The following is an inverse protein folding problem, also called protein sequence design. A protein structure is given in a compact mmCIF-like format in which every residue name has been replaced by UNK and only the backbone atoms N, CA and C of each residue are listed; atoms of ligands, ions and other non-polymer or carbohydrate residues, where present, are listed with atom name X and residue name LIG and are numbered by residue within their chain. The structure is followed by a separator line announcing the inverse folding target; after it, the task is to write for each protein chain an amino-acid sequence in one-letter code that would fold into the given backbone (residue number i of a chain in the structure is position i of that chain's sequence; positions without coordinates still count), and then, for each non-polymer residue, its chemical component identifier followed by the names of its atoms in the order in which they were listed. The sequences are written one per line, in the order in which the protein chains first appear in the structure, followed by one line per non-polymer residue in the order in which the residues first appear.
data_IF_061875993229
#
_entry.id   IF_061875993229
#
_cell.length_a   1.000
_cell.length_b   1.000
_cell.length_c   1.000
_cell.angle_alpha   90.00
_cell.angle_beta   90.00
_cell.angle_gamma   90.00
#
_symmetry.space_group_name_H-M   'P 1'
#
loop_
_entity.id
_entity.type
_entity.pdbx_description
1 polymer ?
#
# COMPACT_ATOMS: atom_id res chain seq x y z
N UNK A 1 2.07 11.39 -9.10
CA UNK A 1 1.37 10.35 -8.38
C UNK A 1 2.19 9.00 -8.44
N UNK A 2 2.76 8.77 -9.24
CA UNK A 2 4.08 7.81 -9.45
C UNK A 2 4.96 8.07 -8.23
N UNK A 3 5.61 8.71 -7.79
CA UNK A 3 6.28 9.02 -6.38
C UNK A 3 5.30 8.65 -5.30
N UNK A 4 4.35 8.92 -5.03
CA UNK A 4 3.36 8.95 -3.77
C UNK A 4 3.11 6.87 -3.66
N UNK A 5 2.90 6.56 -4.81
CA UNK A 5 2.86 5.04 -4.88
C UNK A 5 3.73 4.54 -4.84
N UNK A 6 5.13 4.76 -5.09
CA UNK A 6 6.32 4.32 -4.60
C UNK A 6 6.70 4.74 -3.29
N UNK A 7 6.37 5.49 -2.66
CA UNK A 7 6.65 5.53 -1.25
C UNK A 7 5.73 5.04 -0.36
N UNK A 8 4.51 4.91 -0.58
CA UNK A 8 3.67 4.10 0.35
C UNK A 8 4.38 2.14 -0.44
N UNK A 9 4.43 1.58 -1.43
CA UNK A 9 4.77 0.47 -1.86
C UNK A 9 6.02 0.39 -0.80
N UNK A 10 6.84 1.12 -0.61
CA UNK A 10 8.63 0.81 -0.12
C UNK A 10 7.80 0.97 1.95
N UNK A 11 7.33 1.69 2.24
CA UNK A 11 6.76 1.89 3.60
C UNK A 11 5.65 0.36 3.58
N UNK A 12 5.04 0.06 2.59
CA UNK A 12 3.98 -1.27 3.08
C UNK A 12 5.28 -2.58 3.30
N UNK A 13 6.65 -2.52 2.52
CA UNK A 13 7.33 -3.36 2.66
C UNK A 13 8.39 -3.44 3.69
N UNK A 14 8.43 -2.21 4.58
CA UNK A 14 8.90 -2.01 5.90
C UNK A 14 7.91 -2.55 6.79
N UNK A 15 7.04 -2.20 7.18
CA UNK A 15 5.83 -2.57 7.78
C UNK A 15 6.06 -3.98 7.71
N UNK A 16 5.72 -4.65 6.60
CA UNK A 16 5.74 -6.60 6.53
C UNK A 16 7.26 -6.76 7.34
N UNK A 17 7.55 -6.21 6.72
CA UNK A 17 9.55 -6.72 8.10
C UNK A 17 9.47 -6.99 9.03
N UNK A 18 9.16 -5.83 9.35
CA UNK A 18 8.86 -5.31 11.42
C UNK A 18 7.98 -5.75 11.73
N UNK A 19 6.67 -6.42 11.22
CA UNK A 19 5.71 -7.30 11.65
C UNK A 19 6.48 -8.78 11.69
N UNK A 20 6.68 -9.39 10.88
CA UNK A 20 7.77 -10.21 10.65
C UNK A 20 9.00 -10.29 11.52
N UNK A 21 9.76 -9.42 12.20
CA UNK A 21 11.05 -9.38 13.12
C UNK A 21 10.24 -9.15 14.20
N UNK A 22 9.03 -8.82 15.26
CA UNK A 22 8.43 -8.42 16.24
C UNK A 22 7.59 -10.39 16.02
N UNK A 23 6.99 -10.76 15.35
CA UNK A 23 6.34 -12.14 15.68
C UNK A 23 7.27 -13.16 16.01
N UNK A 24 8.76 -12.76 15.17
CA UNK A 24 10.01 -13.42 15.46
C UNK A 24 10.57 -13.46 17.11
N UNK A 25 10.44 -12.26 17.55
CA UNK A 25 11.24 -12.07 18.64
C UNK A 25 9.62 -12.63 19.45
N UNK A 26 8.52 -12.54 19.27
CA UNK A 26 7.00 -13.26 20.58
C UNK A 26 7.41 -14.58 20.30
N UNK A 27 7.55 -15.11 19.39
CA UNK A 27 7.98 -16.32 19.34
C UNK A 27 9.04 -16.96 19.94
N UNK A 28 10.25 -16.61 20.07
CA UNK A 28 11.36 -16.93 21.04
C UNK A 28 11.35 -16.17 22.45
N UNK A 29 10.33 -15.19 22.79
CA UNK A 29 10.20 -15.21 24.31
C UNK A 29 8.96 -15.80 24.84
N UNK A 30 7.75 -16.51 24.24
CA UNK A 30 7.18 -17.27 24.15
C UNK A 30 7.41 -18.82 24.83
N UNK A 31 9.09 -19.13 24.42
CA UNK A 31 9.63 -20.58 24.62
C UNK A 31 10.03 -20.24 26.44
N UNK A 32 10.51 -19.11 26.51
CA UNK A 32 10.87 -18.98 28.27
C UNK A 32 9.93 -18.36 28.91
N UNK A 33 9.08 -17.32 28.59
CA UNK A 33 8.21 -16.51 29.39
C UNK A 33 6.99 -17.70 29.70
N UNK A 34 6.62 -18.05 30.63
CA UNK A 34 5.21 -18.87 30.51
C UNK A 34 4.13 -18.37 31.93
N UNK A 35 3.23 -18.55 31.86
CA UNK A 35 2.13 -17.74 32.95
C UNK A 35 1.30 -16.85 32.92
N UNK A 36 0.43 -16.30 33.42
CA UNK A 36 -0.83 -15.71 32.97
C UNK A 36 -0.64 -14.33 32.19
N UNK A 37 0.64 -13.72 32.79
CA UNK A 37 1.33 -12.74 32.59
C UNK A 37 1.47 -12.67 31.24
N UNK A 38 2.54 -13.72 30.49
CA UNK A 38 2.49 -14.08 29.35
C UNK A 38 1.39 -14.24 28.06
N UNK A 39 0.23 -15.05 28.62
CA UNK A 39 -0.76 -15.21 28.37
C UNK A 39 -1.16 -13.75 27.89
N UNK A 40 -1.78 -12.82 29.01
CA UNK A 40 -2.38 -11.72 28.73
C UNK A 40 -1.47 -10.82 27.77
N UNK A 41 0.00 -10.84 28.24
CA UNK A 41 0.43 -10.16 27.26
C UNK A 41 0.51 -10.63 25.53
N UNK A 42 0.74 -11.89 25.26
CA UNK A 42 0.49 -12.80 24.02
C UNK A 42 -0.96 -12.41 22.99
N UNK A 43 -1.88 -12.15 24.03
CA UNK A 43 -2.97 -11.83 23.38
C UNK A 43 -3.49 -10.19 23.05
N UNK A 44 -2.60 -9.26 23.95
CA UNK A 44 -2.52 -8.07 23.41
C UNK A 44 -1.59 -8.04 22.19
N UNK A 45 -0.64 -8.60 21.91
CA UNK A 45 -0.05 -9.14 20.61
C UNK A 45 -0.34 -9.12 19.66
N UNK A 46 -1.65 -10.20 19.38
CA UNK A 46 -1.97 -10.58 18.44
C UNK A 46 -3.05 -9.26 18.43
N UNK A 47 -3.72 -8.70 19.01
CA UNK A 47 -4.55 -7.81 18.70
C UNK A 47 -3.64 -6.38 18.23
N UNK A 48 -2.63 -6.54 18.70
CA UNK A 48 -1.81 -5.33 18.06
C UNK A 48 -1.38 -5.45 16.29
N UNK A 49 -1.24 -6.97 16.54
CA UNK A 49 -0.83 -7.55 15.10
C UNK A 49 -1.47 -7.28 14.04
N UNK A 50 -2.95 -7.71 14.29
CA UNK A 50 -4.06 -7.49 13.51
C UNK A 50 -4.33 -6.00 12.97
N UNK A 51 -3.95 -4.97 13.78
CA UNK A 51 -4.40 -3.96 13.75
C UNK A 51 -3.19 -3.12 12.99
N UNK A 52 -1.92 -3.97 12.99
CA UNK A 52 -0.90 -3.59 12.20
C UNK A 52 -1.06 -4.10 10.88
N UNK A 53 -1.63 -5.11 10.89
CA UNK A 53 -1.68 -5.73 9.34
C UNK A 53 -2.70 -4.67 8.63
N UNK A 54 -3.96 -4.16 9.32
CA UNK A 54 -5.02 -3.06 8.77
C UNK A 54 -4.39 -2.03 8.45
N UNK A 55 -2.67 -1.68 8.61
CA UNK A 55 -2.51 -0.57 8.18
C UNK A 55 -1.80 -0.32 6.86
N UNK A 56 -1.01 -2.11 6.92
CA UNK A 56 -0.89 -2.68 5.89
C UNK A 56 -1.10 -2.48 4.94
N UNK A 57 -2.31 -2.90 5.02
CA UNK A 57 -3.31 -3.44 3.93
C UNK A 57 -3.73 -1.95 3.34
N UNK A 58 -3.78 -1.01 4.41
CA UNK A 58 -4.52 0.32 3.70
C UNK A 58 -3.05 1.29 3.16
N UNK A 59 -1.85 0.78 3.52
CA UNK A 59 -0.73 1.60 2.27
C UNK A 59 -0.97 0.78 0.58
N UNK A 60 -0.96 -0.04 1.22
CA UNK A 60 -1.43 -1.18 -0.05
C UNK A 60 -2.39 -0.98 -1.14
N UNK A 61 -3.47 -0.88 -0.59
CA UNK A 61 -4.78 -0.48 -1.27
C UNK A 61 -4.61 1.47 -1.69
N UNK A 62 -3.81 2.07 -0.96
CA UNK A 62 -3.48 3.11 -1.48
C UNK A 62 -2.39 3.56 -2.49
N UNK A 63 -1.63 2.39 -2.75
CA UNK A 63 -0.57 2.18 -3.37
C UNK A 63 -1.33 1.66 -5.04
N UNK A 64 -2.53 1.15 -4.98
CA UNK A 64 -3.15 0.50 -6.02
C UNK A 64 -4.45 2.14 -6.53
N UNK A 65 -5.39 2.39 -6.23
CA UNK A 65 -5.73 3.66 -6.25
C UNK A 65 -5.01 4.30 -6.95
N UNK A 66 -3.70 4.55 -6.39
CA UNK A 66 -3.10 5.79 -7.07
C UNK A 66 -2.36 5.72 -8.69
N UNK A 67 -2.28 4.27 -8.55
CA UNK A 67 -1.68 3.45 -9.95
C UNK A 67 -2.89 3.30 -10.76
N UNK A 68 -4.25 2.84 -10.58
CA UNK A 68 -5.18 3.12 -11.59
C UNK A 68 -5.75 4.76 -11.80
N UNK A 69 -5.52 5.37 -10.63
CA UNK A 69 -5.94 6.84 -11.17
C UNK A 69 -5.18 7.24 -11.98
N UNK A 70 -3.71 6.83 -11.34
CA UNK A 70 -2.92 7.29 -12.97
C UNK A 70 -3.00 6.96 -14.51
N UNK A 71 -3.34 5.71 -14.31
CA UNK A 71 -3.33 4.93 -16.00
C UNK A 71 -4.23 5.61 -16.41
N UNK A 72 -5.82 5.79 -15.59
CA UNK A 72 -6.80 6.47 -16.20
C UNK A 72 -6.87 7.97 -16.51
N UNK A 73 -5.71 9.02 -15.84
CA UNK A 73 -5.31 10.14 -16.18
C UNK A 73 -4.61 9.88 -17.79
N UNK A 74 -3.69 9.16 -17.45
CA UNK A 74 -2.97 8.90 -18.90
C UNK A 74 -4.33 8.63 -19.89
N UNK A 75 -4.57 7.59 -19.55
CA UNK A 75 -5.74 7.46 -20.61
C UNK A 75 -6.79 8.49 -21.44
N UNK A 76 -7.03 9.43 -20.25
CA UNK A 76 -8.06 10.59 -20.96
C UNK A 76 -7.12 11.66 -21.46
N UNK A 77 -6.11 11.92 -21.04
CA UNK A 77 -4.60 12.77 -21.87
C UNK A 77 -4.42 12.11 -23.28
N UNK A 78 -4.55 10.78 -23.33
CA UNK A 78 -4.13 10.27 -24.92
C UNK A 78 -5.26 10.31 -25.67
N UNK A 79 -6.66 10.38 -25.29
CA UNK A 79 -7.81 10.31 -25.86
C UNK A 79 -7.93 11.69 -26.16
N UNK A 80 -8.28 13.09 -24.99
CA UNK A 80 -7.84 14.08 -25.20
C UNK A 80 -6.93 14.80 -26.90
N UNK A 81 -5.58 14.18 -26.59
CA UNK A 81 -4.38 14.66 -27.92
C UNK A 81 -5.05 13.78 -28.93
N UNK A 82 -5.76 12.71 -29.07
CA UNK A 82 -6.10 12.59 -30.30
C UNK A 82 -7.37 13.65 -30.92
N UNK A 83 -8.30 13.22 -29.92
CA UNK A 83 -9.39 14.36 -30.17
C UNK A 83 -9.32 15.33 -30.84
N UNK A 84 -8.00 15.96 -30.22
CA UNK A 84 -7.52 17.76 -30.55
C UNK A 84 -6.78 17.27 -31.98
N UNK A 85 -6.32 16.46 -31.83
CA UNK A 85 -5.35 16.41 -33.60
C UNK A 85 -6.51 16.18 -34.23
N UNK A 86 -7.62 15.29 -33.77
CA UNK A 86 -8.24 14.87 -35.38
C UNK A 86 -8.86 15.98 -36.01
N UNK A 87 -9.58 17.38 -34.70
CA UNK A 87 -10.09 18.17 -34.74
C UNK A 87 -9.46 19.02 -35.99
N UNK A 88 -7.57 19.02 -35.17
CA UNK A 88 -7.08 19.87 -36.12
C UNK A 88 -6.51 19.52 -37.34
N UNK A 89 -7.08 18.39 -37.68
CA UNK A 89 -6.39 17.90 -39.09
C UNK A 89 -8.08 18.06 -40.04
N UNK A 90 -9.43 18.31 -38.95
CA UNK A 90 -10.60 18.33 -39.88
C UNK A 90 -10.59 19.65 -40.28
N UNK A 91 -10.26 20.60 -39.48
CA UNK A 91 -9.95 22.41 -39.98
C UNK A 91 -9.34 22.66 -41.29
N UNK A 92 -10.62 22.29 -42.61
CA UNK A 92 -9.61 22.92 -43.53
C UNK A 92 -9.06 24.74 -43.61
N UNK A 93 -7.84 24.58 -43.57
CA UNK A 93 -7.60 26.34 -44.07
C UNK A 93 -6.89 26.95 -42.61
N UNK A 94 -5.98 27.59 -42.12
CA UNK A 94 -4.64 28.40 -43.20
C UNK A 94 -4.39 28.23 -44.72
#
# INVERSE_FOLDING_TARGET
MQQAAQIFGDRATEFTQDLGRVNSMMASLQTSWTGQASTNFNSAMDNWEKSFQVIINKLINMMDVMGVNTKDYVAAEDHAADSAKSFASTLPGV
#
